data_IF_201024791916
#
_entry.id   IF_201024791916
#
_cell.length_a   1.000
_cell.length_b   1.000
_cell.length_c   1.000
_cell.angle_alpha   90.00
_cell.angle_beta   90.00
_cell.angle_gamma   90.00
#
_symmetry.space_group_name_H-M   'P 1'
#
loop_
_entity.id
_entity.type
_entity.pdbx_description
1 polymer ?
#
# COMPACT_ATOMS: atom_id res chain seq x y z
N UNK A 1 1.29 23.50 1.18
CA UNK A 1 2.02 23.16 2.59
C UNK A 1 1.37 22.40 3.51
N UNK A 2 2.06 21.27 3.61
CA UNK A 2 1.93 19.95 4.12
C UNK A 2 3.46 19.90 4.62
N UNK A 3 3.42 20.57 5.94
CA UNK A 3 4.44 20.43 6.23
C UNK A 3 4.24 20.68 7.76
N UNK A 4 3.88 19.11 7.76
CA UNK A 4 3.13 18.24 9.43
C UNK A 4 3.31 17.05 9.98
N UNK A 5 3.83 16.23 8.97
CA UNK A 5 4.09 14.46 9.19
C UNK A 5 5.24 14.31 9.42
N UNK A 6 6.42 14.16 10.49
CA UNK A 6 7.79 14.02 10.68
C UNK A 6 7.45 12.44 10.29
N UNK A 7 7.58 11.29 9.67
CA UNK A 7 8.32 10.30 9.87
C UNK A 7 8.91 9.62 11.22
N UNK A 8 8.52 8.78 11.79
CA UNK A 8 8.46 8.57 13.13
C UNK A 8 9.66 8.15 13.13
N UNK A 9 10.97 8.32 12.65
CA UNK A 9 12.52 7.80 12.53
C UNK A 9 13.37 7.99 13.92
N UNK A 10 12.75 7.63 14.93
CA UNK A 10 13.41 8.20 16.05
C UNK A 10 14.70 7.09 16.01
N UNK A 11 15.97 6.77 15.89
CA UNK A 11 16.78 6.14 15.69
C UNK A 11 17.30 5.53 17.00
N UNK A 12 17.00 3.77 17.32
CA UNK A 12 17.22 3.36 18.27
C UNK A 12 19.04 4.08 18.47
N UNK A 13 19.56 3.40 19.52
CA UNK A 13 21.13 4.25 19.95
C UNK A 13 22.04 3.75 19.13
N UNK A 14 21.67 3.16 18.04
CA UNK A 14 23.10 2.86 17.02
C UNK A 14 22.83 2.52 15.74
N UNK A 15 21.51 3.33 15.15
CA UNK A 15 20.99 3.59 13.85
C UNK A 15 21.46 5.04 13.78
N UNK A 16 21.58 5.00 12.23
CA UNK A 16 22.33 6.41 11.88
C UNK A 16 21.11 6.43 10.76
N UNK A 17 20.55 8.33 10.20
CA UNK A 17 20.13 8.37 8.99
C UNK A 17 20.66 9.06 8.01
N UNK A 18 21.17 8.57 6.21
CA UNK A 18 21.35 9.06 5.46
C UNK A 18 20.69 8.92 4.33
N UNK A 19 20.71 10.32 3.59
CA UNK A 19 20.15 10.15 2.33
C UNK A 19 21.49 9.98 1.32
N UNK A 20 20.84 9.19 -0.03
CA UNK A 20 21.63 8.79 -0.95
C UNK A 20 20.28 9.03 -2.41
N UNK A 21 21.53 9.30 -3.22
CA UNK A 21 21.10 9.43 -4.31
C UNK A 21 21.42 7.86 -5.05
N UNK A 22 20.66 6.95 -5.60
CA UNK A 22 20.44 5.60 -6.00
C UNK A 22 21.53 5.72 -7.62
N UNK A 23 22.25 5.49 -7.38
CA UNK A 23 23.18 5.40 -9.04
C UNK A 23 22.89 3.68 -9.90
N UNK A 24 22.55 2.86 -8.90
CA UNK A 24 23.02 1.14 -9.38
C UNK A 24 22.37 0.47 -8.72
N UNK A 25 21.27 0.09 -9.17
CA UNK A 25 21.16 -1.32 -8.79
C UNK A 25 21.65 -2.73 -8.61
N UNK A 26 22.17 -3.54 -8.39
CA UNK A 26 23.37 -4.38 -8.14
C UNK A 26 22.72 -5.68 -8.33
N UNK A 27 21.98 -6.04 -7.11
CA UNK A 27 20.96 -6.92 -6.76
C UNK A 27 19.90 -6.61 -6.64
N UNK A 28 18.50 -7.71 -6.96
CA UNK A 28 17.22 -7.46 -6.75
C UNK A 28 17.08 -9.01 -6.29
N UNK A 29 16.44 -9.50 -4.68
CA UNK A 29 15.55 -10.90 -5.25
C UNK A 29 14.53 -11.31 -5.48
N UNK A 30 14.44 -12.08 -5.87
CA UNK A 30 12.72 -12.58 -6.74
C UNK A 30 11.81 -11.96 -5.67
N UNK A 31 11.82 -12.21 -4.91
CA UNK A 31 10.13 -11.84 -3.94
C UNK A 31 10.57 -10.14 -3.83
N UNK A 32 11.25 -9.58 -4.34
CA UNK A 32 11.39 -8.13 -4.10
C UNK A 32 11.73 -6.91 -2.61
N UNK A 33 12.00 -8.31 -1.56
CA UNK A 33 12.38 -7.96 -0.53
C UNK A 33 13.44 -8.03 -0.27
N UNK A 34 14.87 -7.75 -0.93
CA UNK A 34 16.03 -7.61 -0.70
C UNK A 34 16.62 -6.99 -2.12
N UNK A 35 17.63 -6.11 -1.88
CA UNK A 35 17.87 -4.81 -3.01
C UNK A 35 19.48 -4.83 -1.90
N UNK A 36 20.48 -4.74 -2.96
CA UNK A 36 21.90 -4.27 -3.12
C UNK A 36 21.44 -3.10 -4.06
N UNK A 37 22.32 -1.84 -3.59
CA UNK A 37 22.08 -0.37 -4.17
C UNK A 37 23.78 -0.03 -4.21
N UNK A 38 24.12 0.81 -4.89
CA UNK A 38 25.08 1.45 -5.23
C UNK A 38 24.18 2.58 -5.13
N UNK A 39 25.18 3.61 -4.21
CA UNK A 39 24.16 5.29 -4.17
C UNK A 39 25.18 6.08 -3.69
N UNK A 40 25.38 7.29 -3.81
CA UNK A 40 25.81 8.47 -3.40
C UNK A 40 25.23 9.15 -2.43
N UNK A 41 26.16 9.69 -1.44
CA UNK A 41 25.46 10.12 -0.11
C UNK A 41 24.91 11.70 -0.94
N UNK A 42 23.33 12.60 -0.48
CA UNK A 42 22.96 13.59 -0.85
C UNK A 42 23.18 14.88 0.01
N UNK A 43 23.29 14.45 1.28
CA UNK A 43 23.72 15.35 2.68
C UNK A 43 24.64 15.16 3.59
N UNK A 44 25.43 15.86 3.70
CA UNK A 44 26.54 15.47 4.82
C UNK A 44 27.90 14.79 4.09
N UNK A 45 28.22 15.78 2.94
CA UNK A 45 30.03 15.17 2.32
C UNK A 45 31.26 15.20 3.37
N UNK A 46 31.43 14.27 4.13
CA UNK A 46 32.19 14.07 4.22
C UNK A 46 33.13 12.20 4.34
N UNK A 47 34.51 12.69 3.47
CA UNK A 47 35.30 11.57 3.03
C UNK A 47 34.92 10.52 1.94
N UNK A 48 33.51 9.63 2.05
CA UNK A 48 33.22 8.91 1.29
C UNK A 48 31.84 8.84 0.56
N UNK A 49 31.68 9.94 -0.28
CA UNK A 49 29.98 9.79 -1.30
C UNK A 49 29.26 8.44 -1.41
N UNK A 50 30.51 7.49 -1.87
CA UNK A 50 29.59 6.60 -2.18
C UNK A 50 29.65 5.35 -1.15
N UNK A 51 27.95 4.89 -1.14
CA UNK A 51 27.62 3.89 -0.46
C UNK A 51 26.86 2.90 -0.89
N UNK A 52 27.06 1.75 -0.32
CA UNK A 52 26.69 -0.02 -0.48
C UNK A 52 25.69 0.25 0.38
N UNK A 53 24.25 0.13 0.02
CA UNK A 53 23.30 -0.03 0.71
C UNK A 53 22.99 -1.14 0.71
N UNK A 54 22.25 -1.96 1.60
CA UNK A 54 21.27 -3.50 1.71
C UNK A 54 20.10 -3.61 2.72
N UNK A 55 19.30 -4.37 2.24
CA UNK A 55 18.20 -4.44 2.78
C UNK A 55 16.77 -4.61 2.30
N UNK A 56 15.98 -4.49 2.72
CA UNK A 56 14.45 -4.26 1.90
C UNK A 56 14.59 -3.05 1.75
N UNK A 57 14.51 -2.83 0.88
CA UNK A 57 14.38 -1.36 -0.38
C UNK A 57 13.18 -2.04 -1.06
N UNK A 58 12.30 -2.56 -1.00
CA UNK A 58 11.63 -2.42 -1.83
C UNK A 58 11.65 -2.49 -3.63
N UNK A 59 11.14 -1.67 -4.39
CA UNK A 59 11.19 -1.56 -5.86
C UNK A 59 12.06 -0.07 -6.31
N UNK A 60 13.09 0.28 -5.83
CA UNK A 60 13.87 0.97 -5.85
C UNK A 60 14.58 1.43 -7.23
N UNK A 61 14.13 2.45 -7.70
CA UNK A 61 14.81 3.41 -8.84
C UNK A 61 16.51 3.63 -9.26
N UNK A 62 17.31 3.36 -10.34
CA UNK A 62 18.27 4.60 -10.39
C UNK A 62 17.66 5.99 -10.51
N UNK A 63 17.83 6.70 -9.87
CA UNK A 63 17.77 7.92 -9.65
C UNK A 63 17.15 8.63 -8.63
N UNK A 64 16.19 7.70 -8.07
CA UNK A 64 15.49 7.58 -7.31
C UNK A 64 16.63 8.28 -5.48
N UNK A 65 15.94 9.47 -4.78
CA UNK A 65 16.63 9.74 -3.38
C UNK A 65 15.94 8.95 -2.11
N UNK A 66 16.75 8.50 -1.52
CA UNK A 66 15.90 7.47 -0.28
C UNK A 66 16.52 8.76 0.85
N UNK A 67 16.07 8.33 1.96
CA UNK A 67 16.33 8.82 3.39
C UNK A 67 16.32 7.02 3.75
N UNK A 68 17.37 6.50 4.24
CA UNK A 68 17.82 5.63 4.42
C UNK A 68 17.92 5.43 6.22
N UNK A 69 17.11 4.65 6.89
CA UNK A 69 17.66 4.34 8.36
C UNK A 69 18.31 2.59 8.48
N UNK A 70 19.31 2.93 9.61
CA UNK A 70 20.29 1.79 9.79
C UNK A 70 21.76 1.70 10.22
N UNK A 71 22.36 1.26 10.06
CA UNK A 71 23.82 1.12 10.36
C UNK A 71 24.84 0.59 9.23
N UNK A 72 25.96 1.21 9.41
CA UNK A 72 26.81 0.74 8.53
C UNK A 72 27.51 -0.65 9.22
N UNK A 73 28.24 -1.75 8.51
CA UNK A 73 28.65 -3.11 8.63
C UNK A 73 29.80 -3.57 8.06
N UNK A 74 31.02 -3.90 8.06
CA UNK A 74 31.76 -4.43 7.94
C UNK A 74 31.61 -6.03 7.19
N UNK A 75 31.39 -6.64 6.01
CA UNK A 75 31.43 -7.63 5.09
C UNK A 75 32.74 -7.94 4.94
N UNK A 76 32.96 -9.20 5.28
CA UNK A 76 34.47 -9.80 4.96
C UNK A 76 34.64 -9.90 3.92
N UNK A 77 34.05 -9.98 2.18
CA UNK A 77 34.45 -10.03 1.28
C UNK A 77 33.94 -8.94 0.19
N UNK A 78 33.21 -8.32 0.77
CA UNK A 78 32.43 -6.72 0.17
C UNK A 78 32.85 -5.53 0.68
N UNK A 79 33.68 -5.47 1.83
CA UNK A 79 33.83 -3.90 2.37
C UNK A 79 32.63 -3.54 2.85
N UNK A 80 32.77 -2.44 3.50
CA UNK A 80 31.89 -1.03 4.52
C UNK A 80 30.65 -1.07 3.58
N UNK A 81 29.74 -1.76 4.25
CA UNK A 81 27.88 -1.65 3.74
C UNK A 81 26.92 -0.50 4.60
N UNK A 82 25.86 0.08 4.21
CA UNK A 82 24.88 0.59 4.80
C UNK A 82 23.62 -0.52 4.77
N UNK A 83 23.58 -1.18 5.80
CA UNK A 83 22.94 -2.07 6.37
C UNK A 83 21.32 -1.69 6.80
N UNK A 84 20.04 -1.29 6.04
CA UNK A 84 19.19 -0.57 5.75
C UNK A 84 17.88 -1.70 6.52
N UNK A 85 17.78 -0.85 7.88
CA UNK A 85 16.86 -1.63 8.84
C UNK A 85 15.15 -0.48 8.09
N UNK A 86 15.72 0.26 7.40
CA UNK A 86 13.83 1.06 6.94
C UNK A 86 14.23 2.13 5.80
N UNK A 87 13.75 2.38 4.87
CA UNK A 87 13.80 3.50 3.71
C UNK A 87 12.79 4.65 4.03
N UNK A 88 12.57 5.39 3.17
CA UNK A 88 11.44 6.42 2.81
C UNK A 88 12.15 6.71 1.40
N UNK A 89 11.18 6.74 0.22
CA UNK A 89 11.54 7.80 -0.45
C UNK A 89 11.29 9.59 -0.47
N UNK A 90 12.77 9.93 -1.16
CA UNK A 90 12.61 11.62 -0.58
C UNK A 90 12.93 12.05 -2.17
N UNK A 91 12.20 13.90 -1.95
CA UNK A 91 12.64 14.75 -3.49
C UNK A 91 14.34 15.01 -3.01
N UNK A 92 15.25 15.45 -3.47
CA UNK A 92 16.04 15.60 -3.58
C UNK A 92 16.12 17.26 -3.35
N UNK A 93 17.39 18.06 -2.06
CA UNK A 93 17.24 19.07 -1.80
C UNK A 93 18.19 20.00 -2.14
N UNK A 94 18.72 19.43 -2.97
CA UNK A 94 20.78 19.77 -3.08
C UNK A 94 20.66 20.02 -4.55
N UNK A 95 21.41 20.58 -5.35
CA UNK A 95 21.48 20.95 -6.72
C UNK A 95 22.30 19.76 -7.36
N UNK A 96 23.16 19.19 -6.42
CA UNK A 96 23.61 17.61 -7.09
C UNK A 96 22.59 16.51 -7.15
N UNK A 97 21.84 16.45 -6.28
CA UNK A 97 20.79 15.65 -5.51
C UNK A 97 19.61 15.71 -6.80
N UNK A 98 19.34 16.97 -7.41
CA UNK A 98 18.40 17.06 -8.11
C UNK A 98 18.83 16.94 -9.64
N UNK A 99 20.01 17.27 -9.93
CA UNK A 99 20.61 16.75 -11.53
C UNK A 99 20.56 15.34 -11.41
N UNK A 100 20.88 14.47 -10.41
CA UNK A 100 21.04 13.26 -10.69
C UNK A 100 19.52 12.12 -10.88
N UNK A 101 18.71 13.10 -9.97
CA UNK A 101 16.87 13.41 -9.93
C UNK A 101 16.50 13.37 -11.29
N UNK A 102 16.50 14.79 -11.92
CA UNK A 102 16.23 14.84 -12.86
C UNK A 102 16.68 14.27 -14.46
N UNK A 103 18.17 14.12 -14.35
CA UNK A 103 19.34 13.38 -15.60
C UNK A 103 19.17 12.02 -14.99
N UNK A 104 18.42 11.01 -14.56
CA UNK A 104 18.39 9.56 -14.42
C UNK A 104 17.58 8.88 -15.26
N UNK A 105 16.67 9.72 -15.75
CA UNK A 105 15.76 9.17 -16.72
C UNK A 105 14.14 8.40 -15.89
N UNK A 106 14.14 8.46 -14.67
CA UNK A 106 12.72 8.47 -14.58
C UNK A 106 12.24 9.80 -14.74
N UNK A 107 12.28 10.90 -14.97
CA UNK A 107 11.55 11.88 -15.48
C UNK A 107 11.48 11.59 -17.18
N UNK A 108 10.55 11.30 -18.03
CA UNK A 108 10.53 11.18 -19.27
C UNK A 108 10.73 12.82 -19.86
N UNK A 109 11.45 12.93 -21.16
CA UNK A 109 12.16 14.35 -21.33
C UNK A 109 13.01 15.35 -21.04
N UNK A 110 13.71 14.01 -19.73
CA UNK A 110 14.85 15.09 -19.01
C UNK A 110 15.85 14.29 -19.16
N UNK A 111 16.91 14.97 -19.49
CA UNK A 111 18.12 14.31 -20.31
C UNK A 111 19.35 14.99 -19.08
N UNK A 112 20.25 14.41 -18.99
CA UNK A 112 21.62 15.10 -18.39
C UNK A 112 21.95 16.57 -17.94
N UNK A 113 22.02 16.47 -19.52
CA UNK A 113 22.72 18.15 -20.27
C UNK A 113 21.27 19.37 -20.19
N UNK A 114 19.70 18.19 -19.70
CA UNK A 114 18.77 19.53 -19.44
C UNK A 114 18.82 19.69 -18.38
N UNK A 115 18.51 18.73 -17.49
CA UNK A 115 19.06 18.46 -15.78
C UNK A 115 20.16 19.82 -15.45
N UNK A 116 21.13 19.05 -15.71
CA UNK A 116 22.25 20.57 -15.40
C UNK A 116 21.92 21.54 -15.82
N UNK A 117 20.96 22.48 -16.81
CA UNK A 117 20.90 23.69 -17.15
C UNK A 117 19.85 24.60 -16.24
N UNK A 118 18.96 23.19 -16.04
CA UNK A 118 17.65 23.86 -15.03
C UNK A 118 18.29 24.28 -14.14
N UNK A 119 18.69 23.20 -13.52
CA UNK A 119 19.37 23.55 -12.38
C UNK A 119 20.69 24.52 -11.76
N UNK A 120 21.09 24.68 -12.80
CA UNK A 120 22.33 26.22 -13.33
C UNK A 120 21.37 27.10 -13.10
N UNK A 121 20.39 27.08 -13.78
CA UNK A 121 19.48 28.46 -13.87
C UNK A 121 18.52 28.46 -12.64
N UNK A 122 17.57 27.54 -11.96
CA UNK A 122 17.11 27.30 -11.03
C UNK A 122 17.44 27.09 -9.45
N UNK A 123 18.98 26.34 -9.31
CA UNK A 123 19.32 26.17 -8.21
C UNK A 123 18.39 24.85 -7.89
N UNK A 124 18.39 25.02 -6.14
CA UNK A 124 17.58 23.69 -5.47
C UNK A 124 16.68 24.31 -5.67
N UNK A 125 16.33 25.54 -5.96
CA UNK A 125 14.49 25.65 -6.04
C UNK A 125 13.91 25.07 -7.27
N UNK A 126 14.38 24.15 -8.22
CA UNK A 126 14.39 23.87 -9.53
C UNK A 126 12.94 22.86 -9.32
N UNK A 127 13.06 21.74 -8.08
CA UNK A 127 11.87 20.96 -8.02
C UNK A 127 10.68 21.90 -8.10
N UNK A 128 10.73 22.83 -6.90
CA UNK A 128 9.59 24.04 -7.09
C UNK A 128 9.28 24.75 -8.00
N UNK A 129 10.24 25.11 -8.81
CA UNK A 129 10.06 25.80 -10.42
C UNK A 129 8.90 24.98 -11.50
N UNK A 130 9.51 23.46 -11.52
CA UNK A 130 9.04 22.80 -12.44
C UNK A 130 7.27 22.36 -12.06
N UNK A 131 7.31 22.38 -10.42
CA UNK A 131 5.96 21.72 -9.78
C UNK A 131 5.20 23.13 -9.83
N UNK A 132 5.20 24.11 -9.22
CA UNK A 132 4.46 25.46 -9.13
C UNK A 132 5.06 26.65 -10.53
N UNK A 133 5.66 26.90 -10.98
CA UNK A 133 5.67 27.92 -11.76
C UNK A 133 6.55 27.36 -13.23
N UNK A 134 6.05 26.28 -13.60
CA UNK A 134 6.06 25.78 -15.17
C UNK A 134 6.90 26.56 -16.35
N UNK A 135 5.69 27.03 -16.32
CA UNK A 135 6.02 28.50 -17.48
C UNK A 135 7.62 29.02 -17.81
N UNK A 136 8.32 29.19 -16.33
CA UNK A 136 9.28 29.61 -16.07
C UNK A 136 10.45 28.48 -16.36
N UNK A 137 10.18 27.23 -16.80
CA UNK A 137 11.30 26.45 -17.49
C UNK A 137 11.57 27.23 -19.02
N UNK A 138 10.54 28.14 -19.72
CA UNK A 138 11.03 28.55 -20.73
C UNK A 138 11.81 29.58 -20.78
N UNK A 139 12.70 30.38 -19.61
CA UNK A 139 13.85 30.89 -19.22
C UNK A 139 14.95 30.22 -19.46
N UNK A 140 15.00 28.77 -19.75
CA UNK A 140 15.88 27.79 -19.95
C UNK A 140 16.06 27.48 -21.03
N UNK A 141 16.89 27.76 -22.21
CA UNK A 141 17.07 27.46 -23.63
C UNK A 141 17.19 26.33 -24.33
N UNK A 142 16.12 25.87 -25.51
CA UNK A 142 15.50 24.76 -25.62
C UNK A 142 14.57 24.12 -25.04
N UNK A 143 13.38 24.64 -24.04
CA UNK A 143 12.39 24.58 -23.83
C UNK A 143 11.43 25.10 -24.12
N UNK A 144 10.59 24.86 -25.01
CA UNK A 144 9.67 25.25 -25.52
C UNK A 144 8.05 24.76 -24.77
N UNK A 145 7.39 25.69 -24.87
CA UNK A 145 5.93 26.10 -23.67
C UNK A 145 5.57 24.31 -23.94
N UNK A 146 5.40 23.49 -24.54
CA UNK A 146 4.79 22.01 -25.22
C UNK A 146 5.39 21.30 -24.23
N UNK A 147 7.18 21.17 -24.33
CA UNK A 147 8.19 20.60 -23.17
C UNK A 147 8.23 21.11 -21.91
N UNK A 148 7.65 21.95 -21.68
CA UNK A 148 7.39 22.86 -20.10
C UNK A 148 6.09 22.31 -19.50
N UNK A 149 5.42 21.79 -20.52
CA UNK A 149 4.26 21.39 -19.61
C UNK A 149 3.88 19.79 -19.68
N UNK A 150 5.21 19.26 -20.20
CA UNK A 150 5.16 17.53 -20.40
C UNK A 150 6.10 17.34 -19.04
N UNK A 151 7.23 18.27 -18.88
CA UNK A 151 7.94 17.71 -17.68
C UNK A 151 7.27 18.53 -16.34
N UNK A 152 6.78 19.34 -16.37
CA UNK A 152 5.73 19.68 -15.10
C UNK A 152 4.91 18.82 -14.42
N UNK A 153 4.28 18.24 -15.80
CA UNK A 153 3.08 17.19 -15.49
C UNK A 153 4.37 15.63 -15.05
N UNK A 154 5.17 15.44 -15.28
CA UNK A 154 5.83 13.90 -15.29
C UNK A 154 6.72 14.15 -13.86
N UNK A 155 6.77 15.82 -13.81
CA UNK A 155 8.07 16.09 -12.30
C UNK A 155 6.74 15.92 -11.41
N UNK A 156 5.66 16.27 -11.55
CA UNK A 156 3.88 16.35 -10.70
C UNK A 156 4.08 15.23 -10.03
N UNK A 157 3.80 14.29 -11.33
CA UNK A 157 2.72 12.99 -11.01
C UNK A 157 4.43 11.97 -9.86
N UNK A 158 5.46 12.30 -10.64
CA UNK A 158 6.47 12.04 -9.62
C UNK A 158 6.54 12.04 -7.96
N UNK A 159 6.33 13.64 -8.10
CA UNK A 159 6.72 14.30 -6.86
C UNK A 159 5.04 13.66 -5.94
N UNK A 160 4.10 13.74 -6.43
CA UNK A 160 2.63 13.14 -5.49
C UNK A 160 3.26 11.90 -5.14
N UNK A 161 3.34 10.66 -5.94
CA UNK A 161 4.04 9.59 -5.65
C UNK A 161 4.82 9.52 -4.35
N UNK A 162 5.95 10.24 -4.30
CA UNK A 162 6.73 10.47 -3.07
C UNK A 162 6.35 11.20 -2.01
N UNK A 163 5.48 12.05 -2.65
CA UNK A 163 4.32 12.91 -0.98
C UNK A 163 3.66 11.67 -0.42
N UNK A 164 2.73 10.81 -1.62
CA UNK A 164 1.92 9.77 -0.96
C UNK A 164 2.62 8.59 0.23
N UNK A 165 3.55 8.00 -0.89
CA UNK A 165 4.66 7.08 0.13
C UNK A 165 5.05 7.99 1.72
N UNK A 166 5.64 9.18 1.37
CA UNK A 166 6.15 9.99 2.68
C UNK A 166 4.92 10.03 3.54
N UNK A 167 3.70 10.08 3.38
CA UNK A 167 2.47 10.08 4.15
C UNK A 167 2.10 9.02 4.19
N UNK A 168 1.74 7.75 3.72
CA UNK A 168 1.38 6.49 4.40
C UNK A 168 2.78 6.49 5.39
N UNK A 169 4.15 6.16 5.22
CA UNK A 169 5.07 6.02 6.14
C UNK A 169 4.95 6.66 7.29
N UNK A 170 4.31 7.75 7.35
CA UNK A 170 4.67 8.79 8.32
C UNK A 170 3.29 8.44 9.32
N UNK A 171 2.13 8.09 8.87
CA UNK A 171 1.18 7.13 9.37
C UNK A 171 1.44 5.70 10.27
N UNK A 172 2.63 4.94 10.04
CA UNK A 172 3.49 4.26 10.65
C UNK A 172 2.94 2.56 9.73
N UNK A 173 2.42 2.83 8.61
CA UNK A 173 2.27 1.86 7.85
C UNK A 173 3.73 1.20 7.07
N UNK A 174 3.90 -0.33 7.75
CA UNK A 174 4.60 -0.73 6.82
C UNK A 174 5.51 -0.58 5.57
N UNK A 175 6.43 -1.35 5.45
CA UNK A 175 6.79 -0.91 3.78
C UNK A 175 5.88 -1.62 2.36
N UNK A 176 5.98 -2.91 2.98
CA UNK A 176 5.37 -3.73 2.28
C UNK A 176 3.67 -3.43 2.21
N UNK A 177 2.82 -3.05 3.17
CA UNK A 177 1.85 -2.52 3.02
C UNK A 177 1.42 -1.39 2.33
N UNK A 178 2.50 -0.27 2.36
CA UNK A 178 2.62 1.31 1.89
C UNK A 178 2.31 0.91 0.21
N UNK A 179 3.91 0.01 0.07
CA UNK A 179 3.45 -0.55 -1.42
C UNK A 179 1.90 -0.87 -2.03
N UNK A 180 1.38 -2.10 -1.25
CA UNK A 180 0.35 -1.91 -1.74
C UNK A 180 -0.44 -0.93 -1.77
N UNK A 181 -0.87 -0.35 -0.78
CA UNK A 181 -1.72 0.39 -1.10
C UNK A 181 -1.52 1.90 -1.87
N UNK A 182 -0.33 2.10 -2.45
CA UNK A 182 0.22 2.40 -4.05
C UNK A 182 -0.22 1.85 -4.83
N UNK A 183 0.25 0.70 -5.06
CA UNK A 183 -0.02 -0.49 -6.31
C UNK A 183 -1.83 -0.28 -6.32
N UNK A 184 -2.46 0.12 -5.59
CA UNK A 184 -3.75 -0.28 -5.72
C UNK A 184 -4.57 1.18 -6.23
N UNK A 185 -3.97 2.26 -5.75
CA UNK A 185 -4.51 3.57 -6.08
C UNK A 185 -4.10 4.40 -6.29
N UNK A 186 -2.47 4.48 -6.38
CA UNK A 186 -1.54 5.24 -7.20
C UNK A 186 -2.04 6.64 -6.47
N UNK A 187 -1.87 7.50 -7.08
CA UNK A 187 -2.09 9.08 -6.21
C UNK A 187 -3.56 9.27 -5.91
N UNK A 188 -4.09 8.61 -5.81
CA UNK A 188 -5.32 8.87 -4.76
C UNK A 188 -5.25 8.25 -3.24
N UNK A 189 -4.17 7.21 -2.85
CA UNK A 189 -3.76 6.64 -2.12
C UNK A 189 -3.97 7.66 -0.73
N UNK A 190 -3.57 8.92 -0.79
CA UNK A 190 -3.70 9.75 0.15
C UNK A 190 -5.23 10.12 0.42
N UNK A 191 -5.99 10.51 -1.09
CA UNK A 191 -7.12 10.86 -0.43
C UNK A 191 -8.46 9.04 0.35
N UNK A 192 -8.02 8.64 -0.31
CA UNK A 192 -8.63 7.12 -0.09
C UNK A 192 -8.59 6.62 1.33
N UNK A 193 -6.91 6.69 1.56
CA UNK A 193 -6.82 6.61 2.88
C UNK A 193 -7.23 7.80 3.82
N UNK A 194 -7.30 8.97 3.61
CA UNK A 194 -8.30 9.83 4.63
C UNK A 194 -9.70 10.02 4.38
N UNK A 195 -10.38 9.13 3.89
CA UNK A 195 -11.73 9.44 3.48
C UNK A 195 -12.23 8.22 4.17
N UNK A 196 -11.48 7.25 4.10
CA UNK A 196 -12.29 5.89 4.84
C UNK A 196 -10.48 4.87 5.36
N UNK A 197 -10.30 4.84 6.16
CA UNK A 197 -8.87 3.71 6.45
C UNK A 197 -9.27 2.37 6.32
N UNK A 198 -11.06 2.11 6.85
CA UNK A 198 -11.31 0.76 6.84
C UNK A 198 -11.92 0.05 5.24
N UNK A 199 -12.10 0.77 5.25
CA UNK A 199 -12.23 0.42 3.27
C UNK A 199 -10.83 -0.08 2.86
N UNK A 200 -9.77 0.63 3.06
CA UNK A 200 -8.09 0.64 2.43
C UNK A 200 -7.99 -1.44 3.19
N UNK A 201 -8.58 -1.62 4.11
CA UNK A 201 -8.42 -2.93 4.62
C UNK A 201 -9.29 -4.00 3.67
N UNK A 202 -10.45 -3.42 3.27
CA UNK A 202 -11.73 -4.51 2.81
C UNK A 202 -10.65 -5.04 1.02
N UNK A 203 -10.13 -3.36 0.45
CA UNK A 203 -9.89 -3.45 -1.07
C UNK A 203 -8.34 -4.35 -1.09
N UNK A 204 -7.66 -3.75 -0.15
CA UNK A 204 -5.98 -4.40 -0.19
C UNK A 204 -5.83 -5.13 0.53
N UNK A 205 -4.92 -5.98 -0.24
CA UNK A 205 -4.85 -7.43 0.53
C UNK A 205 -3.61 -7.44 1.59
N UNK A 206 -3.35 -8.05 2.55
CA UNK A 206 -2.41 -8.00 3.30
C UNK A 206 -2.70 -6.62 3.88
N UNK A 207 -3.53 -5.86 4.23
CA UNK A 207 -4.11 -4.76 4.99
C UNK A 207 -5.19 -5.52 6.13
N UNK A 208 -4.24 -5.74 7.24
CA UNK A 208 -5.96 -5.95 8.40
C UNK A 208 -6.47 -4.68 9.00
N UNK A 209 -7.31 -5.43 9.40
CA UNK A 209 -8.42 -4.19 10.66
C UNK A 209 -7.09 -3.70 11.40
N UNK A 210 -6.42 -3.97 12.01
CA UNK A 210 -5.55 -3.50 12.74
C UNK A 210 -4.65 -2.42 12.26
N UNK A 211 -3.84 -2.74 11.51
CA UNK A 211 -3.22 -2.01 10.63
C UNK A 211 -4.05 -0.46 10.16
N UNK A 212 -5.45 -0.99 9.72
CA UNK A 212 -6.49 0.06 9.44
C UNK A 212 -6.75 0.97 10.17
N UNK A 213 -6.92 0.12 11.75
CA UNK A 213 -7.26 0.92 13.04
C UNK A 213 -5.88 1.96 13.45
N UNK A 214 -5.01 1.74 13.26
CA UNK A 214 -3.63 2.30 13.24
C UNK A 214 -3.50 3.65 12.90
N UNK A 215 -3.92 3.55 11.44
CA UNK A 215 -4.22 4.87 10.15
C UNK A 215 -5.03 5.42 10.90
N UNK A 216 -6.56 4.88 11.34
CA UNK A 216 -7.41 6.06 11.72
C UNK A 216 -6.96 6.63 12.75
N UNK A 217 -6.44 6.01 14.03
CA UNK A 217 -6.39 6.79 14.86
C UNK A 217 -4.84 7.89 14.60
N UNK A 218 -4.01 7.27 13.68
CA UNK A 218 -2.97 8.59 13.49
C UNK A 218 -4.24 9.77 12.65
N UNK A 219 -4.90 9.67 11.83
CA UNK A 219 -5.72 10.19 11.10
C UNK A 219 -6.50 11.27 12.27
N UNK A 220 -6.73 10.85 13.45
CA UNK A 220 -7.58 11.31 14.37
C UNK A 220 -8.88 10.80 14.45
N UNK A 221 -9.09 10.05 13.86
CA UNK A 221 -10.73 8.85 13.99
C UNK A 221 -10.72 8.89 15.42
N UNK A 222 -12.46 9.04 15.90
CA UNK A 222 -12.71 8.35 16.90
C UNK A 222 -12.99 6.84 17.37
N UNK A 223 -12.40 5.83 18.20
CA UNK A 223 -13.22 4.85 18.84
C UNK A 223 -14.76 4.50 18.24
N UNK A 224 -15.18 5.16 18.23
CA UNK A 224 -16.90 5.18 18.16
C UNK A 224 -16.98 4.96 16.33
N UNK A 225 -16.25 5.53 15.85
CA UNK A 225 -16.42 5.97 14.43
C UNK A 225 -16.98 4.69 13.62
N UNK A 226 -18.69 4.82 13.38
CA UNK A 226 -19.49 3.76 12.38
C UNK A 226 -18.25 2.94 11.76
N UNK A 227 -17.56 3.27 11.00
CA UNK A 227 -16.35 2.78 9.77
C UNK A 227 -15.45 1.87 10.59
N UNK A 228 -15.41 2.04 12.12
CA UNK A 228 -14.75 1.12 12.38
C UNK A 228 -15.38 0.06 12.92
N UNK A 229 -16.77 0.89 13.37
CA UNK A 229 -17.61 -1.08 14.18
C UNK A 229 -17.55 -1.72 12.31
N UNK A 230 -17.91 -1.30 11.06
CA UNK A 230 -18.50 -1.91 10.10
C UNK A 230 -16.36 -2.83 9.68
N UNK A 231 -16.18 -2.38 9.80
CA UNK A 231 -14.75 -2.76 9.52
C UNK A 231 -14.25 -3.54 10.82
N UNK A 232 -14.54 -4.04 12.28
CA UNK A 232 -14.35 -4.55 13.07
C UNK A 232 -15.33 -5.98 12.82
N UNK A 233 -16.71 -5.73 12.40
CA UNK A 233 -17.09 -6.54 12.01
C UNK A 233 -16.59 -7.70 10.90
N UNK A 234 -16.62 -7.26 9.83
CA UNK A 234 -15.66 -7.72 8.30
C UNK A 234 -14.71 -8.54 9.10
N UNK A 235 -13.66 -7.81 9.71
CA UNK A 235 -12.78 -8.93 10.24
C UNK A 235 -12.81 -9.92 11.30
N UNK A 236 -14.07 -9.81 12.37
CA UNK A 236 -14.29 -10.65 13.07
C UNK A 236 -14.56 -11.90 12.42
N UNK A 237 -15.55 -11.51 11.23
CA UNK A 237 -16.40 -12.67 10.82
C UNK A 237 -15.33 -13.23 9.22
N UNK A 238 -14.54 -12.24 9.30
CA UNK A 238 -13.21 -13.28 8.41
C UNK A 238 -12.13 -14.03 9.09
N UNK A 239 -12.01 -13.62 10.43
CA UNK A 239 -11.42 -14.38 11.48
C UNK A 239 -11.89 -15.68 11.34
N UNK A 240 -13.04 -15.24 11.85
CA UNK A 240 -13.59 -16.69 12.31
C UNK A 240 -13.78 -18.00 11.20
N UNK A 241 -13.70 -17.48 9.80
CA UNK A 241 -14.36 -18.04 8.67
C UNK A 241 -12.29 -18.63 8.69
N UNK A 242 -11.00 -17.78 9.02
CA UNK A 242 -9.99 -18.34 8.88
C UNK A 242 -9.42 -19.73 10.11
N UNK A 243 -10.09 -19.67 11.38
CA UNK A 243 -10.91 -20.42 11.91
C UNK A 243 -11.60 -21.80 11.98
N UNK A 244 -12.18 -21.46 10.86
CA UNK A 244 -12.91 -22.92 9.91
C UNK A 244 -14.79 -22.56 10.66
N UNK A 245 -15.16 -21.35 11.28
CA UNK A 245 -16.42 -20.96 11.27
C UNK A 245 -17.36 -20.76 10.05
N UNK A 246 -18.33 -20.99 9.93
CA UNK A 246 -19.22 -20.59 9.26
C UNK A 246 -19.94 -19.46 8.92
N UNK A 247 -20.40 -18.72 10.26
CA UNK A 247 -20.60 -17.95 10.41
C UNK A 247 -20.73 -17.60 12.39
N UNK A 248 -21.08 -16.41 12.55
CA UNK A 248 -20.95 -16.06 13.72
C UNK A 248 -22.45 -16.05 14.15
N UNK A 249 -22.99 -15.98 15.84
CA UNK A 249 -24.04 -15.70 16.13
C UNK A 249 -24.35 -13.82 16.23
N UNK A 250 -25.18 -12.88 16.82
CA UNK A 250 -24.93 -12.13 16.58
C UNK A 250 -24.48 -11.77 18.31
N UNK A 251 -24.47 -12.26 19.08
CA UNK A 251 -24.37 -12.01 20.41
C UNK A 251 -22.73 -12.71 20.74
N UNK A 252 -22.16 -13.45 19.86
CA UNK A 252 -20.88 -13.54 19.77
C UNK A 252 -19.76 -12.70 18.91
N UNK A 253 -20.31 -12.40 18.23
CA UNK A 253 -20.05 -11.09 17.44
C UNK A 253 -19.79 -9.88 18.18
N UNK A 254 -20.54 -9.47 18.49
CA UNK A 254 -20.84 -7.95 19.80
C UNK A 254 -20.09 -7.88 21.06
N UNK A 255 -19.96 -9.41 21.68
CA UNK A 255 -18.48 -10.05 22.45
C UNK A 255 -17.63 -9.52 22.01
N UNK A 256 -17.19 -9.94 20.55
CA UNK A 256 -16.11 -9.73 20.45
C UNK A 256 -15.24 -8.75 19.81
N UNK A 257 -16.33 -7.58 19.24
CA UNK A 257 -16.62 -6.32 19.53
C UNK A 257 -16.07 -5.73 20.44
N UNK A 258 -16.56 -5.90 21.56
CA UNK A 258 -16.35 -5.12 22.37
C UNK A 258 -14.79 -5.68 23.48
N UNK A 259 -14.40 -6.59 23.01
CA UNK A 259 -13.13 -7.12 23.00
C UNK A 259 -12.05 -6.08 22.63
N UNK A 260 -12.60 -5.93 21.60
CA UNK A 260 -11.78 -4.88 19.95
C UNK A 260 -11.43 -3.37 21.01
N UNK A 261 -12.71 -3.38 22.08
CA UNK A 261 -13.53 -1.78 22.11
C UNK A 261 -14.08 -1.37 21.11
N UNK A 262 -14.66 -1.89 20.56
CA UNK A 262 -15.89 -1.25 19.82
C UNK A 262 -16.92 -1.30 20.10
N UNK A 263 -17.84 -0.34 20.06
CA UNK A 263 -19.42 -0.20 21.10
C UNK A 263 -20.42 -0.67 20.15
N UNK A 264 -20.96 -1.93 21.31
CA UNK A 264 -21.77 -2.73 20.70
C UNK A 264 -22.80 -1.99 20.05
N UNK A 265 -23.18 -0.91 20.51
CA UNK A 265 -24.32 -0.23 19.67
C UNK A 265 -23.56 0.24 18.13
N UNK A 266 -22.60 0.64 17.92
CA UNK A 266 -22.21 1.18 16.70
C UNK A 266 -21.87 -0.26 16.17
N UNK A 267 -21.86 -1.03 16.38
CA UNK A 267 -21.91 -2.53 15.42
C UNK A 267 -23.43 -2.54 15.14
N UNK A 268 -24.25 -2.26 15.75
CA UNK A 268 -25.58 -2.03 15.06
C UNK A 268 -26.04 -1.51 14.49
N UNK A 269 -25.60 -0.36 14.75
CA UNK A 269 -26.13 0.83 13.70
C UNK A 269 -25.32 0.34 12.34
N UNK A 270 -23.77 -0.49 12.21
CA UNK A 270 -23.47 -0.61 11.07
C UNK A 270 -23.99 -1.63 10.46
N UNK A 271 -24.48 -2.56 11.15
CA UNK A 271 -24.95 -4.15 10.47
C UNK A 271 -25.69 -3.79 9.06
N UNK A 272 -26.92 -2.81 9.18
CA UNK A 272 -27.78 -3.03 8.23
C UNK A 272 -27.05 -2.06 6.89
N UNK A 273 -25.73 -1.27 6.60
CA UNK A 273 -25.11 -0.31 5.54
C UNK A 273 -24.32 -2.27 5.40
N UNK A 274 -23.72 -2.86 5.70
CA UNK A 274 -23.16 -3.86 5.56
C UNK A 274 -23.79 -4.91 4.95
N UNK A 275 -25.03 -4.87 5.22
CA UNK A 275 -26.04 -5.82 4.61
C UNK A 275 -26.65 -5.51 3.24
N UNK A 276 -26.92 -4.14 3.47
CA UNK A 276 -27.12 -3.12 1.88
C UNK A 276 -25.75 -3.73 1.13
N UNK A 277 -24.59 -3.23 1.40
CA UNK A 277 -23.12 -3.42 0.64
C UNK A 277 -23.26 -4.76 0.53
N UNK A 278 -24.07 -6.10 0.85
CA UNK A 278 -23.98 -7.38 0.51
C UNK A 278 -22.63 -8.21 0.79
N UNK A 279 -21.64 -7.08 1.81
CA UNK A 279 -20.87 -7.22 2.70
C UNK A 279 -21.07 -8.87 3.85
N UNK A 280 -21.88 -8.66 4.52
CA UNK A 280 -22.55 -9.60 5.25
C UNK A 280 -23.86 -9.96 4.67
N UNK A 281 -24.31 -11.24 5.18
CA UNK A 281 -25.39 -12.17 4.98
C UNK A 281 -25.72 -11.97 6.40
N UNK A 282 -27.29 -11.84 6.99
CA UNK A 282 -28.25 -12.30 7.74
C UNK A 282 -28.81 -13.90 7.61
N UNK A 283 -29.26 -14.59 7.61
CA UNK A 283 -30.01 -16.00 7.53
C UNK A 283 -30.26 -16.61 8.69
N UNK A 284 -31.43 -16.92 9.42
CA UNK A 284 -31.94 -17.47 10.43
C UNK A 284 -31.10 -16.90 12.03
N UNK A 285 -30.62 -15.65 11.92
CA UNK A 285 -29.63 -14.83 13.34
C UNK A 285 -28.39 -14.89 13.20
N UNK A 286 -27.81 -15.97 12.76
CA UNK A 286 -26.61 -16.35 12.14
C UNK A 286 -25.73 -15.25 10.82
N UNK A 287 -24.80 -14.80 11.17
CA UNK A 287 -23.93 -13.39 10.24
C UNK A 287 -23.06 -14.61 9.19
N UNK A 288 -23.31 -14.20 8.26
CA UNK A 288 -22.02 -14.86 7.64
C UNK A 288 -20.98 -13.75 6.77
N UNK A 289 -19.69 -14.03 6.23
CA UNK A 289 -19.41 -14.06 5.04
C UNK A 289 -20.12 -14.57 3.79
N UNK A 290 -20.87 -13.79 3.01
CA UNK A 290 -21.38 -14.13 1.28
C UNK A 290 -20.67 -15.13 0.94
N UNK A 291 -19.78 -15.69 0.70
CA UNK A 291 -19.08 -16.76 -0.14
C UNK A 291 -19.25 -17.94 0.54
N UNK A 292 -19.17 -17.55 1.98
CA UNK A 292 -19.48 -19.35 3.00
C UNK A 292 -20.89 -19.29 3.02
N UNK A 293 -21.93 -18.18 2.98
CA UNK A 293 -23.85 -18.82 2.82
C UNK A 293 -23.97 -19.41 1.79
N UNK A 294 -23.10 -18.75 0.64
CA UNK A 294 -23.28 -19.04 -0.90
C UNK A 294 -23.24 -20.72 -0.63
N UNK A 295 -22.06 -21.20 -0.14
CA UNK A 295 -21.41 -22.61 -0.39
C UNK A 295 -22.14 -23.27 0.55
N UNK A 296 -22.53 -22.52 1.64
CA UNK A 296 -22.79 -24.09 2.86
C UNK A 296 -24.60 -24.19 2.03
N UNK A 297 -25.40 -23.18 1.64
CA UNK A 297 -26.77 -23.12 0.89
C UNK A 297 -26.75 -24.11 -0.37
N UNK A 298 -25.81 -24.02 -1.14
CA UNK A 298 -25.20 -25.17 -2.26
C UNK A 298 -25.48 -26.75 -1.70
N UNK A 299 -24.49 -26.53 -0.63
CA UNK A 299 -24.27 -27.98 -0.27
C UNK A 299 -25.35 -28.58 0.34
N UNK A 300 -26.10 -28.15 0.89
CA UNK A 300 -27.50 -28.38 1.46
C UNK A 300 -28.44 -28.80 0.79
N UNK A 301 -28.54 -27.72 -0.93
CA UNK A 301 -29.14 -27.99 -2.03
C UNK A 301 -29.05 -29.37 -2.66
N UNK A 302 -28.07 -29.66 -2.74
CA UNK A 302 -27.32 -30.93 -3.09
C UNK A 302 -27.13 -32.08 -2.77
N UNK A 303 -27.41 -32.06 -1.02
CA UNK A 303 -27.52 -33.39 -0.61
C UNK A 303 -28.97 -33.09 -0.32
N UNK A 304 -30.25 -32.38 -0.06
CA UNK A 304 -31.55 -32.44 -0.28
C UNK A 304 -31.64 -32.91 -1.67
N UNK A 305 -30.75 -32.79 -2.64
CA UNK A 305 -31.55 -33.78 -4.40
C UNK A 305 -30.90 -35.16 -4.08
N UNK A 306 -29.37 -35.46 -2.97
CA UNK A 306 -29.27 -36.72 -4.10
C UNK A 306 -30.14 -37.33 -2.72
N UNK A 307 -30.37 -36.52 -1.39
CA UNK A 307 -31.22 -37.46 -0.37
C UNK A 307 -32.91 -38.38 -1.11
N UNK A 308 -32.89 -37.22 -1.80
CA UNK A 308 -34.80 -37.58 -3.17
C UNK A 308 -34.74 -38.99 -3.23
N UNK A 309 -35.80 -40.19 -3.10
CA UNK A 309 -35.46 -41.64 -3.47
C UNK A 309 -35.46 -41.29 -4.84
N UNK A 310 -34.14 -41.87 -5.67
CA UNK A 310 -34.64 -42.05 -7.26
C UNK A 310 -35.76 -43.28 -7.37
N UNK A 311 -36.85 -43.00 -8.36
CA UNK A 311 -37.73 -43.43 -8.66
C UNK A 311 -36.75 -44.51 -9.64
N UNK A 312 -37.08 -45.97 -9.70
CA UNK A 312 -36.44 -46.43 -10.30
C UNK A 312 -37.63 -46.57 -11.12
N UNK A 313 -37.18 -46.88 -12.89
CA UNK A 313 -38.49 -46.97 -13.63
C UNK A 313 -38.80 -48.24 -13.33
N UNK A 314 -40.43 -47.96 -12.92
CA UNK A 314 -41.58 -49.10 -12.66
C UNK A 314 -40.95 -50.37 -13.96
N UNK A 315 -40.71 -51.41 -13.35
CA UNK A 315 -40.51 -52.78 -14.02
C UNK A 315 -41.82 -52.55 -14.87
N UNK A 316 -41.80 -52.01 -16.56
CA UNK A 316 -42.83 -52.46 -17.54
C UNK A 316 -42.85 -54.30 -17.29
N UNK A 317 -44.35 -53.98 -16.69
CA UNK A 317 -45.05 -56.08 -17.01
C UNK A 317 -45.09 -56.06 -18.92
N UNK A 318 -43.82 -56.89 -19.24
CA UNK A 318 -43.55 -57.83 -20.36
C UNK A 318 -45.04 -58.36 -20.90
N UNK A 319 -45.79 -57.68 -22.08
CA UNK A 319 -47.00 -58.23 -22.05
C UNK A 319 -46.37 -59.62 -23.00
N UNK A 320 -46.69 -60.68 -22.41
CA UNK A 320 -46.42 -62.13 -23.19
C UNK A 320 -48.14 -61.35 -24.06
N UNK A 321 -47.59 -61.26 -25.27
CA UNK A 321 -48.93 -61.99 -26.27
C UNK A 321 -49.25 -62.99 -26.66
N UNK A 322 -50.42 -63.79 -26.72
CA UNK A 322 -50.54 -65.11 -26.60
C UNK A 322 -50.48 -65.22 -28.86
N UNK A 323 -49.30 -66.56 -28.69
CA UNK A 323 -49.42 -67.33 -30.19
C UNK A 323 -50.30 -67.30 -30.63
N UNK A 324 -50.37 -67.36 -32.60
CA UNK A 324 -52.14 -67.62 -33.18
C UNK A 324 -50.82 -68.40 -33.71
#
# INVERSE_FOLDING_TARGET
MVSGFTVNDTPSRHEEVIEVSVEEVLFRSEDGFFAVVRAVRTRDSAESPDVTAVGNLGNVSVGETLRLRGRFSDHPRFGRRFQATGFTPVLPTTAPGIVRYLGSGLIGGIGKGLAERLVQHFGDETIDVITQQSKRLREVPGIGAGRAESIAKAVREKHALVETMVFLRGLGIGQAAADRVMKRYGEEAVQRVRSDPYMVAEEVSGIGFQTADQIARGLGFTEDDPRRAAGATLHLLGKAADDGHLFLTKPELLDACTRLRVPTSAVEEALPALFLRGLVVEDEGDLYVPPLHRAERRVARLLAALARPRALPAAGKAAVAPAL
#
